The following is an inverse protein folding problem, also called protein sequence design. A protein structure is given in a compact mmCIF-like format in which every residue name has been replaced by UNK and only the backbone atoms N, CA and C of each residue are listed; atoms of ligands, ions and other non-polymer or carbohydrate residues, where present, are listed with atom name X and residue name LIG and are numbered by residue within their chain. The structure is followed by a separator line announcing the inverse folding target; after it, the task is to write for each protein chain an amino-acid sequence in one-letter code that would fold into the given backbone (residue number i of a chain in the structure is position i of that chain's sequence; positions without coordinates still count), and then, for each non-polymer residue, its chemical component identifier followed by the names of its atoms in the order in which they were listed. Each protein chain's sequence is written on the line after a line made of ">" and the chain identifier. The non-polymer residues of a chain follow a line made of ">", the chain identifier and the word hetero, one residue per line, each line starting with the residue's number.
data_IF_945131810443
#
_entry.id   IF_945131810443
#
_cell.length_a   1.000
_cell.length_b   1.000
_cell.length_c   1.000
_cell.angle_alpha   90.00
_cell.angle_beta   90.00
_cell.angle_gamma   90.00
#
_symmetry.space_group_name_H-M   'P 1'
#
loop_
_entity.id
_entity.type
_entity.pdbx_description
1 polymer ?
#
# COMPACT_ATOMS: atom_id res chain seq x y z
N UNK A 1 13.90 -0.44 -11.07
CA UNK A 1 13.02 -0.30 -9.99
C UNK A 1 12.54 0.23 -8.97
N UNK A 2 11.95 0.97 -8.44
CA UNK A 2 11.81 0.89 -7.15
C UNK A 2 10.92 0.06 -6.11
N UNK A 3 11.03 -0.17 -4.86
CA UNK A 3 10.29 -1.26 -4.38
C UNK A 3 8.96 -0.63 -4.30
N UNK A 4 8.09 -1.43 -3.82
CA UNK A 4 6.90 -0.66 -3.57
C UNK A 4 5.89 -1.60 -2.37
N UNK A 5 6.06 -0.85 -1.09
CA UNK A 5 5.59 -1.41 0.24
C UNK A 5 4.06 -0.36 0.23
N UNK A 6 2.93 -1.66 0.44
CA UNK A 6 1.31 -1.15 0.16
C UNK A 6 1.07 -1.39 1.42
N UNK A 7 -0.09 -0.58 1.93
CA UNK A 7 -0.79 -0.59 3.06
C UNK A 7 -1.92 -0.50 2.57
N UNK A 8 -3.23 -1.70 2.59
CA UNK A 8 -4.38 -1.83 2.08
C UNK A 8 -5.20 -2.00 3.01
N UNK A 9 -6.22 -1.74 2.76
CA UNK A 9 -8.03 -2.10 4.01
C UNK A 9 -8.74 -2.33 2.86
N UNK A 10 -8.56 -3.37 2.73
CA UNK A 10 -8.77 -4.38 1.41
C UNK A 10 -9.42 -3.77 0.15
N UNK A 11 -8.73 -2.98 -0.29
CA UNK A 11 -9.10 -2.03 -1.42
C UNK A 11 -9.00 -3.02 -2.90
N UNK A 12 -9.32 -2.16 -4.13
CA UNK A 12 -9.26 -3.24 -5.53
C UNK A 12 -7.81 -2.66 -5.61
N UNK A 13 -6.95 -3.75 -5.90
CA UNK A 13 -5.54 -3.61 -6.39
C UNK A 13 -5.35 -4.00 -7.70
N UNK A 14 -6.19 -4.05 -8.26
CA UNK A 14 -6.16 -4.34 -10.03
C UNK A 14 -4.97 -3.58 -10.48
N UNK A 15 -4.98 -2.29 -10.13
CA UNK A 15 -3.90 -1.41 -11.02
C UNK A 15 -2.26 -1.71 -10.60
N UNK A 16 -2.41 -2.99 -9.39
CA UNK A 16 -0.68 -3.19 -9.43
C UNK A 16 -0.40 -4.11 -10.90
N UNK A 17 -1.47 -4.57 -11.50
CA UNK A 17 -0.87 -5.17 -12.41
C UNK A 17 -0.04 -4.42 -13.79
N UNK A 18 -0.64 -3.49 -14.19
CA UNK A 18 0.03 -2.31 -14.96
C UNK A 18 1.58 -2.71 -14.26
N UNK A 19 2.25 -2.73 -13.29
CA UNK A 19 3.62 -2.12 -12.61
C UNK A 19 4.31 -3.25 -12.55
N UNK A 20 5.34 -3.73 -13.00
CA UNK A 20 6.53 -4.73 -12.67
C UNK A 20 7.29 -4.63 -11.62
N UNK A 21 7.47 -3.22 -10.66
CA UNK A 21 8.09 -2.91 -9.45
C UNK A 21 7.44 -4.12 -8.67
N UNK A 22 8.79 -4.77 -7.93
CA UNK A 22 8.67 -5.88 -6.43
C UNK A 22 8.04 -5.10 -5.43
N UNK A 23 6.92 -5.73 -4.89
CA UNK A 23 6.57 -5.21 -3.85
C UNK A 23 5.88 -5.87 -2.81
N UNK A 24 5.82 -5.68 -1.26
CA UNK A 24 4.87 -6.12 -0.67
C UNK A 24 3.95 -5.35 -0.31
N UNK A 25 2.60 -6.20 0.22
CA UNK A 25 1.23 -5.83 0.85
C UNK A 25 1.06 -6.02 1.98
N UNK A 26 0.62 -5.04 2.96
CA UNK A 26 0.03 -5.27 3.98
C UNK A 26 -1.11 -5.19 4.15
N UNK A 27 -1.91 -6.17 4.50
CA UNK A 27 -3.48 -6.63 4.40
C UNK A 27 -3.88 -5.79 6.09
N UNK A 28 -4.22 -4.59 6.31
CA UNK A 28 -4.41 -4.22 7.67
C UNK A 28 -6.28 -5.04 7.93
N UNK A 29 -6.43 -5.50 7.20
CA UNK A 29 -7.81 -5.97 7.89
C UNK A 29 -8.19 -7.56 7.26
N UNK A 30 -6.98 -7.92 7.73
CA UNK A 30 -6.71 -9.32 7.73
C UNK A 30 -7.69 -10.51 8.41
N UNK A 31 -7.87 -9.40 9.74
CA UNK A 31 -8.28 -10.24 11.05
C UNK A 31 -10.04 -9.16 11.13
N UNK A 32 -10.42 -9.23 10.17
CA UNK A 32 -11.38 -7.69 10.68
C UNK A 32 -11.27 -6.70 10.58
N UNK A 33 -12.00 -5.63 10.56
CA UNK A 33 -11.42 -4.34 11.26
C UNK A 33 -12.60 -3.28 10.80
N UNK A 34 -12.59 -1.98 10.92
CA UNK A 34 -13.51 -0.77 10.67
C UNK A 34 -13.11 -0.39 9.45
N UNK A 35 -14.55 0.32 9.20
CA UNK A 35 -14.47 0.87 7.92
C UNK A 35 -14.03 2.07 7.76
N UNK A 36 -13.11 2.89 6.85
CA UNK A 36 -12.75 3.97 7.11
C UNK A 36 -13.64 5.15 7.34
N UNK A 37 -15.09 5.07 7.04
CA UNK A 37 -15.68 6.40 7.20
C UNK A 37 -16.60 5.94 8.54
N UNK A 38 -16.98 4.96 9.02
CA UNK A 38 -17.95 4.28 9.91
C UNK A 38 -17.05 3.31 10.80
N UNK A 39 -16.93 3.93 11.97
CA UNK A 39 -16.36 3.26 13.14
C UNK A 39 -17.34 2.37 13.58
N UNK A 40 -18.86 2.17 13.36
CA UNK A 40 -19.92 1.50 14.12
C UNK A 40 -19.96 0.35 13.78
N UNK A 41 -19.12 -0.11 12.96
CA UNK A 41 -19.38 -1.88 12.42
C UNK A 41 -18.06 -2.67 12.25
N UNK A 42 -17.91 -3.70 12.86
CA UNK A 42 -16.60 -4.41 12.34
C UNK A 42 -16.56 -5.18 10.94
N UNK A 43 -15.74 -4.89 10.38
CA UNK A 43 -16.00 -5.48 8.67
C UNK A 43 -15.26 -7.59 9.04
N UNK A 44 -15.72 -7.93 8.20
CA UNK A 44 -15.14 -9.03 8.29
C UNK A 44 -13.92 -9.55 7.66
N UNK A 45 -13.01 -10.36 8.03
CA UNK A 45 -11.61 -10.59 7.46
C UNK A 45 -11.71 -10.09 5.74
N UNK A 46 -10.76 -9.85 5.67
CA UNK A 46 -10.40 -9.35 3.87
C UNK A 46 -10.27 -10.49 2.86
N UNK A 47 -10.54 -10.42 1.91
CA UNK A 47 -10.24 -11.53 1.05
C UNK A 47 -9.00 -11.32 0.29
N UNK A 48 -8.23 -10.36 0.33
CA UNK A 48 -7.26 -9.72 -0.68
C UNK A 48 -5.85 -11.00 -1.11
N UNK A 49 -5.66 -11.63 -0.35
CA UNK A 49 -4.52 -13.18 -0.39
C UNK A 49 -6.07 -14.02 -1.55
N UNK A 50 -7.00 -13.91 -1.01
CA UNK A 50 -7.77 -15.13 -1.86
C UNK A 50 -8.06 -14.85 -3.31
N UNK A 51 -8.23 -13.53 -3.31
CA UNK A 51 -8.44 -12.50 -4.64
C UNK A 51 -7.29 -12.45 -5.50
N UNK A 52 -5.74 -12.22 -4.70
CA UNK A 52 -4.74 -11.69 -5.66
C UNK A 52 -3.97 -12.70 -4.94
N UNK A 53 -3.80 -14.15 -5.31
CA UNK A 53 -3.21 -15.08 -5.13
C UNK A 53 -1.32 -14.62 -5.91
N UNK A 54 -1.31 -14.01 -6.59
CA UNK A 54 -0.13 -13.67 -7.17
C UNK A 54 0.66 -12.83 -6.43
N UNK A 55 0.24 -11.87 -5.95
CA UNK A 55 0.59 -10.63 -5.20
C UNK A 55 1.18 -11.39 -3.35
N UNK A 56 2.49 -10.64 -2.96
CA UNK A 56 3.29 -10.60 -1.85
C UNK A 56 2.37 -9.82 -0.73
N UNK A 57 1.14 -10.77 -0.20
CA UNK A 57 0.38 -9.94 0.91
C UNK A 57 0.70 -10.77 2.39
N UNK A 58 1.20 -10.16 3.17
CA UNK A 58 1.23 -10.40 4.22
C UNK A 58 0.15 -10.08 5.28
N UNK A 59 0.03 -10.09 6.45
CA UNK A 59 -0.86 -9.30 7.10
C UNK A 59 -0.25 -8.66 7.82
N UNK A 60 -1.38 -7.69 7.82
CA UNK A 60 -0.43 -6.05 7.96
C UNK A 60 -1.19 -5.78 10.02
N UNK A 61 -0.80 -4.92 11.05
CA UNK A 61 -0.91 -4.14 12.10
C UNK A 61 -2.66 -3.88 12.28
N UNK A 62 -3.41 -4.40 13.08
CA UNK A 62 -4.82 -3.97 12.78
C UNK A 62 -5.09 -2.44 13.30
N UNK A 63 -3.84 -2.39 14.34
CA UNK A 63 -3.81 -1.02 15.19
C UNK A 63 -2.73 0.10 14.81
N UNK A 64 -3.00 1.20 14.88
CA UNK A 64 -1.90 2.18 14.36
C UNK A 64 -2.70 2.23 12.74
N UNK A 65 -2.25 3.30 12.01
CA UNK A 65 -2.41 3.63 10.66
C UNK A 65 -1.49 2.73 9.53
N UNK A 66 -1.22 3.71 8.17
CA UNK A 66 -0.42 3.06 7.47
C UNK A 66 0.88 2.74 7.85
N UNK A 67 1.06 4.37 8.58
CA UNK A 67 2.73 4.09 8.93
C UNK A 67 3.05 2.60 9.74
N UNK A 68 2.64 2.22 10.82
CA UNK A 68 2.92 0.72 11.35
C UNK A 68 3.12 0.40 10.45
N UNK A 69 2.75 -0.42 9.25
CA UNK A 69 3.02 -1.17 8.02
C UNK A 69 4.12 -0.48 7.37
N UNK A 70 4.80 0.69 6.99
CA UNK A 70 5.89 1.57 6.70
C UNK A 70 7.00 1.25 7.83
N UNK A 71 6.87 1.48 9.43
CA UNK A 71 7.38 1.20 9.80
C UNK A 71 7.88 -0.42 10.16
N UNK A 72 7.25 -1.57 10.32
CA UNK A 72 7.49 -2.99 10.18
C UNK A 72 8.04 -3.19 9.55
N UNK A 73 7.85 -2.74 7.79
CA UNK A 73 8.55 -2.98 6.32
C UNK A 73 10.28 -2.62 7.14
N UNK A 74 10.56 -1.66 7.30
CA UNK A 74 11.90 -0.88 7.86
C UNK A 74 12.46 -1.38 8.72
N UNK A 75 11.83 -2.06 9.83
CA UNK A 75 12.30 -2.99 10.73
C UNK A 75 12.78 -3.85 10.35
N UNK A 76 11.68 -4.54 9.79
CA UNK A 76 11.82 -6.65 9.03
C UNK A 76 13.27 -6.28 8.26
N UNK A 77 13.28 -5.35 7.74
CA UNK A 77 14.21 -5.49 6.28
C UNK A 77 15.56 -4.36 6.60
N UNK A 78 15.57 -4.36 7.57
CA UNK A 78 16.66 -3.04 8.08
C UNK A 78 18.39 -3.18 7.48
N UNK A 79 18.27 -4.51 7.62
CA UNK A 79 19.94 -5.10 6.68
C UNK A 79 19.83 -4.99 5.53
N UNK A 80 18.80 -5.34 5.04
CA UNK A 80 18.49 -5.08 3.21
C UNK A 80 17.56 -4.66 2.87
N UNK A 81 17.73 -3.15 3.14
CA UNK A 81 16.61 -2.25 2.63
C UNK A 81 16.58 -2.11 1.29
N UNK A 82 15.96 -2.12 -0.08
CA UNK A 82 15.53 -1.92 -1.26
C UNK A 82 16.62 -0.20 -1.37
N UNK A 83 17.22 0.07 -2.27
CA UNK A 83 17.68 1.42 -2.72
C UNK A 83 16.33 2.53 -2.48
N UNK A 84 15.61 2.53 -3.04
CA UNK A 84 14.19 3.23 -2.93
C UNK A 84 12.97 2.93 -2.91
N UNK A 85 12.31 2.90 -1.90
CA UNK A 85 11.29 2.41 -1.77
C UNK A 85 10.14 3.26 -2.09
N UNK A 86 9.19 2.88 -2.39
CA UNK A 86 7.44 3.91 -2.57
C UNK A 86 6.75 3.36 -1.50
N UNK A 87 6.14 4.18 -0.75
CA UNK A 87 5.59 3.69 0.65
C UNK A 87 4.02 4.38 -0.15
N UNK A 88 2.80 3.25 -0.31
CA UNK A 88 2.11 3.75 -0.59
C UNK A 88 0.96 2.98 -0.06
N UNK A 89 -0.59 3.68 -0.29
CA UNK A 89 -1.80 2.89 0.06
C UNK A 89 -2.14 2.41 -0.89
N UNK A 90 -2.98 1.63 -0.75
CA UNK A 90 -4.45 0.70 -1.17
C UNK A 90 -4.84 1.24 -2.82
N UNK A 91 -5.15 2.37 -2.25
CA UNK A 91 -5.99 3.40 -2.81
C UNK A 91 -5.31 4.92 -3.33
N UNK A 92 -4.01 4.97 -3.74
CA UNK A 92 -3.00 5.62 -3.58
C UNK A 92 -3.66 6.33 -5.21
N UNK A 93 -3.89 6.04 -6.18
CA UNK A 93 -4.06 5.94 -7.21
C UNK A 93 -5.68 7.07 -7.54
N UNK A 94 -6.34 5.69 -6.96
CA UNK A 94 -8.03 6.13 -6.91
C UNK A 94 -8.34 7.76 -6.82
N UNK A 95 -7.78 7.84 -5.61
CA UNK A 95 -7.89 9.25 -4.16
C UNK A 95 -6.95 9.68 -4.34
N UNK A 96 -5.43 9.68 -4.17
CA UNK A 96 -4.69 10.40 -4.07
C UNK A 96 -3.81 11.29 -4.87
N UNK A 97 -3.61 10.66 -6.66
CA UNK A 97 -2.46 10.99 -6.91
C UNK A 97 -3.75 10.37 -8.31
N UNK A 98 -3.25 11.32 -9.44
CA UNK A 98 -3.46 10.72 -11.12
C UNK A 98 -2.58 9.77 -11.74
N UNK A 99 -2.88 8.74 -11.88
CA UNK A 99 -2.41 7.68 -12.58
C UNK A 99 -0.96 8.48 -13.64
N UNK A 100 -1.07 9.24 -14.41
CA UNK A 100 0.01 10.42 -14.88
C UNK A 100 0.92 10.70 -14.58
N UNK A 101 0.35 11.17 -13.55
CA UNK A 101 1.64 11.54 -12.47
C UNK A 101 2.42 10.71 -11.55
N UNK A 102 1.55 9.84 -11.08
CA UNK A 102 2.11 8.64 -10.62
C UNK A 102 2.78 7.76 -11.63
N UNK A 103 2.97 7.73 -13.24
CA UNK A 103 3.42 7.14 -13.89
C UNK A 103 4.98 7.59 -14.04
N UNK A 104 5.12 8.89 -14.13
CA UNK A 104 6.09 9.33 -13.88
C UNK A 104 6.82 9.98 -13.07
N UNK A 105 6.72 9.89 -11.25
CA UNK A 105 7.63 9.26 -10.65
C UNK A 105 8.03 8.52 -9.72
N UNK A 106 6.97 7.36 -10.17
CA UNK A 106 7.11 5.99 -8.95
C UNK A 106 8.87 5.40 -9.05
N UNK A 107 9.84 6.07 -9.89
CA UNK A 107 10.92 5.54 -10.16
C UNK A 107 12.09 6.87 -10.12
N UNK A 108 11.68 7.48 -9.85
CA UNK A 108 12.73 8.61 -9.27
C UNK A 108 13.38 8.28 -8.07
N UNK A 109 14.72 8.12 -8.45
CA UNK A 109 15.78 8.11 -7.28
C UNK A 109 15.91 9.10 -5.82
N UNK A 110 15.16 10.03 -5.86
CA UNK A 110 15.12 11.12 -5.39
C UNK A 110 14.04 11.05 -4.26
N UNK A 111 14.10 11.83 -2.56
CA UNK A 111 12.69 12.06 -2.33
C UNK A 111 11.55 12.58 -2.48
N UNK A 112 10.61 11.88 -3.09
CA UNK A 112 9.32 12.39 -3.94
C UNK A 112 8.09 12.28 -3.61
N UNK A 113 7.45 13.25 -2.85
CA UNK A 113 5.92 13.21 -2.11
C UNK A 113 5.42 12.87 -3.32
N UNK A 114 4.58 11.91 -2.91
CA UNK A 114 3.04 11.18 -3.71
C UNK A 114 2.32 11.88 -3.86
N UNK A 115 2.31 12.80 -4.28
CA UNK A 115 0.79 13.96 -3.92
C UNK A 115 0.72 15.10 -4.88
N UNK A 116 -0.51 14.54 -5.50
CA UNK A 116 -1.15 15.72 -6.60
C UNK A 116 -2.09 16.60 -6.10
N UNK A 117 -1.71 18.07 -5.64
CA UNK A 117 -2.46 18.86 -4.77
C UNK A 117 -3.97 19.71 -5.65
N UNK A 118 -3.88 19.00 -6.91
CA UNK A 118 -5.19 18.80 -7.74
C UNK A 118 -5.88 18.10 -7.76
N UNK A 119 -5.74 16.99 -6.85
CA UNK A 119 -6.86 16.23 -6.91
C UNK A 119 -7.05 16.27 -5.25
N UNK A 120 -7.26 17.20 -4.53
CA UNK A 120 -7.25 17.58 -3.48
C UNK A 120 -8.90 18.59 -3.26
#
# INVERSE_FOLDING_TARGET
>A
MNFFCISAYNNDLDWLEEYPNSHIIYDKCCFGGWADNDNSELLPPSNLKEKYPKYNITNGDPNGYNISDYMTFIIDNYDDLPDVTCFLKGNTISRHIRKEIFDHIINNKCFTPIEDWRAH
#
